data_IF_246560556628
#
_entry.id   IF_246560556628
#
_cell.length_a   1.000
_cell.length_b   1.000
_cell.length_c   1.000
_cell.angle_alpha   90.00
_cell.angle_beta   90.00
_cell.angle_gamma   90.00
#
_symmetry.space_group_name_H-M   'P 1'
#
loop_
_entity.id
_entity.type
_entity.pdbx_description
1 polymer ?
#
# COMPACT_ATOMS: atom_id res chain seq x y z
N UNK A 1 3.95 -11.67 38.88
CA UNK A 1 3.67 -12.51 37.40
C UNK A 1 4.82 -13.13 37.67
N UNK A 2 3.82 -15.02 37.52
CA UNK A 2 4.98 -15.84 37.12
C UNK A 2 5.51 -16.23 35.63
N UNK A 3 6.92 -16.02 36.03
CA UNK A 3 8.16 -16.05 34.72
C UNK A 3 7.87 -18.00 34.34
N UNK A 4 8.03 -18.14 33.33
CA UNK A 4 7.58 -19.46 32.78
C UNK A 4 8.91 -19.44 31.36
N UNK A 5 9.35 -20.40 30.74
CA UNK A 5 9.77 -21.01 29.93
C UNK A 5 9.12 -21.66 28.55
N UNK A 6 9.33 -21.56 27.78
CA UNK A 6 9.12 -22.44 26.65
C UNK A 6 10.18 -22.46 25.81
N UNK A 7 9.97 -23.73 24.79
CA UNK A 7 10.83 -23.84 23.65
C UNK A 7 10.29 -24.23 22.46
N UNK A 8 11.07 -23.29 21.54
CA UNK A 8 10.41 -23.21 20.28
C UNK A 8 11.54 -23.83 19.25
N UNK A 9 11.31 -24.53 18.54
CA UNK A 9 12.09 -25.59 17.44
C UNK A 9 11.97 -24.55 15.91
N UNK A 10 13.63 -23.98 16.16
CA UNK A 10 14.12 -23.53 14.33
C UNK A 10 14.95 -24.29 13.67
N UNK A 11 14.73 -24.69 12.89
CA UNK A 11 15.47 -25.54 12.15
C UNK A 11 16.80 -25.22 11.43
N UNK A 12 17.62 -25.74 11.89
CA UNK A 12 19.37 -25.37 11.63
C UNK A 12 19.47 -24.61 10.24
N UNK A 13 18.82 -25.39 8.65
CA UNK A 13 18.74 -24.55 7.91
C UNK A 13 17.65 -22.75 7.76
N UNK A 14 16.75 -22.68 8.65
CA UNK A 14 15.90 -22.11 8.94
C UNK A 14 16.73 -21.03 9.86
N UNK A 15 17.69 -20.72 11.00
CA UNK A 15 17.65 -20.23 11.79
C UNK A 15 19.22 -18.47 11.22
N UNK A 16 19.56 -18.46 10.48
CA UNK A 16 19.88 -17.51 9.72
C UNK A 16 18.76 -16.45 9.39
N UNK A 17 18.17 -17.19 8.77
CA UNK A 17 17.05 -16.33 8.25
C UNK A 17 16.14 -16.01 9.26
N UNK A 18 15.97 -16.56 10.12
CA UNK A 18 14.64 -16.57 11.25
C UNK A 18 15.65 -15.45 12.63
N UNK A 19 16.69 -15.17 12.56
CA UNK A 19 17.43 -15.15 12.99
C UNK A 19 17.88 -13.50 13.09
N UNK A 20 18.13 -13.41 11.67
CA UNK A 20 18.46 -12.29 11.20
C UNK A 20 20.02 -12.08 10.76
N UNK A 21 20.61 -11.17 10.74
CA UNK A 21 21.95 -11.17 10.70
C UNK A 21 22.57 -10.89 11.97
N UNK A 22 23.28 -10.80 12.55
CA UNK A 22 24.06 -10.58 14.38
C UNK A 22 22.65 -10.98 14.93
N UNK A 23 21.55 -11.68 14.76
CA UNK A 23 20.52 -11.95 16.01
C UNK A 23 19.36 -10.59 15.75
N UNK A 24 19.65 -10.05 15.05
CA UNK A 24 19.26 -8.35 14.91
C UNK A 24 17.32 -8.63 14.90
N UNK A 25 16.60 -9.99 14.70
CA UNK A 25 15.55 -10.18 14.68
C UNK A 25 15.30 -10.12 16.01
N UNK A 26 15.71 -11.21 16.80
CA UNK A 26 16.21 -12.13 17.90
C UNK A 26 15.88 -10.98 19.24
N UNK A 27 16.50 -9.78 18.76
CA UNK A 27 17.42 -8.82 19.86
C UNK A 27 15.86 -8.05 19.48
N UNK A 28 15.37 -7.91 18.23
CA UNK A 28 13.78 -6.95 18.34
C UNK A 28 12.84 -7.15 18.53
N UNK A 29 12.61 -8.97 19.03
CA UNK A 29 11.52 -9.78 19.75
C UNK A 29 11.61 -9.44 21.31
N UNK A 30 13.32 -9.72 21.93
CA UNK A 30 13.63 -10.16 22.87
C UNK A 30 12.83 -7.93 23.30
N UNK A 31 13.41 -7.43 23.21
CA UNK A 31 12.63 -5.87 23.06
C UNK A 31 11.69 -5.63 23.09
N UNK A 32 11.34 -5.83 22.41
CA UNK A 32 9.61 -5.47 22.37
C UNK A 32 8.66 -6.49 23.58
N UNK A 33 9.32 -7.59 23.26
CA UNK A 33 8.18 -8.38 24.61
C UNK A 33 8.86 -8.66 25.99
N UNK A 34 10.06 -7.76 26.21
CA UNK A 34 10.80 -7.78 27.51
C UNK A 34 11.17 -9.57 27.92
N UNK A 35 11.52 -9.72 26.80
CA UNK A 35 11.87 -11.48 27.12
C UNK A 35 13.27 -11.48 26.79
N UNK A 36 13.52 -12.82 27.21
CA UNK A 36 15.09 -13.87 26.96
C UNK A 36 15.05 -14.60 25.47
N UNK A 37 15.74 -14.85 24.88
CA UNK A 37 15.62 -16.01 24.28
C UNK A 37 17.39 -16.24 23.81
N UNK A 38 17.30 -17.76 24.15
CA UNK A 38 18.51 -17.99 24.07
C UNK A 38 18.77 -19.40 22.77
N UNK A 39 18.96 -19.75 22.04
CA UNK A 39 19.45 -20.76 21.32
C UNK A 39 20.14 -22.08 21.64
N UNK A 40 19.68 -23.21 22.25
CA UNK A 40 20.62 -24.08 22.28
C UNK A 40 20.67 -25.41 21.20
N UNK A 41 21.15 -25.28 20.50
CA UNK A 41 21.46 -26.65 19.40
C UNK A 41 19.91 -26.68 18.31
N UNK A 42 19.52 -25.06 18.03
CA UNK A 42 18.19 -25.17 17.14
C UNK A 42 17.07 -25.76 18.43
N UNK A 43 17.08 -25.23 19.82
CA UNK A 43 16.11 -25.57 21.18
C UNK A 43 15.94 -23.95 21.09
N UNK A 44 14.95 -23.16 20.63
CA UNK A 44 15.21 -21.58 20.97
C UNK A 44 14.41 -21.86 22.41
N UNK A 45 14.83 -21.34 23.90
CA UNK A 45 14.13 -20.90 24.39
C UNK A 45 13.47 -19.48 25.01
N UNK A 46 12.61 -19.52 25.46
CA UNK A 46 11.93 -18.01 25.54
C UNK A 46 11.59 -17.98 26.75
N UNK A 47 12.45 -17.19 27.91
CA UNK A 47 11.81 -17.24 29.40
C UNK A 47 11.72 -15.44 29.53
N UNK A 48 10.59 -15.58 30.66
CA UNK A 48 9.86 -14.19 30.77
C UNK A 48 8.34 -14.16 31.39
N UNK A 49 7.61 -13.00 31.48
CA UNK A 49 6.20 -12.95 32.10
C UNK A 49 5.67 -13.83 31.03
N UNK A 50 4.47 -14.78 31.14
CA UNK A 50 3.44 -15.72 30.92
C UNK A 50 3.43 -14.98 29.37
N UNK A 51 2.22 -14.14 29.59
CA UNK A 51 1.82 -13.24 28.31
C UNK A 51 2.62 -12.95 26.93
N UNK A 52 3.86 -12.23 27.64
CA UNK A 52 4.89 -11.78 26.75
C UNK A 52 5.59 -13.11 25.90
N UNK A 53 5.75 -14.22 26.64
CA UNK A 53 6.26 -15.33 26.52
C UNK A 53 5.20 -15.91 24.96
N UNK A 54 4.17 -15.76 25.68
CA UNK A 54 3.26 -16.67 24.38
C UNK A 54 3.23 -15.85 23.40
N UNK A 55 3.23 -14.31 23.49
CA UNK A 55 3.78 -14.10 22.07
C UNK A 55 4.93 -14.02 21.18
N UNK A 56 6.07 -13.79 22.16
CA UNK A 56 7.16 -14.00 21.32
C UNK A 56 7.05 -15.47 20.74
N UNK A 57 6.34 -16.39 21.74
CA UNK A 57 6.44 -17.99 20.95
C UNK A 57 5.51 -17.73 19.41
N UNK A 58 4.59 -17.20 19.36
CA UNK A 58 3.61 -16.73 18.07
C UNK A 58 4.38 -16.63 16.90
N UNK A 59 4.89 -15.11 17.59
CA UNK A 59 5.72 -14.62 16.71
C UNK A 59 7.08 -15.84 16.19
N UNK A 60 7.86 -16.16 16.73
CA UNK A 60 8.85 -17.35 16.45
C UNK A 60 8.37 -18.28 15.39
N UNK A 61 7.19 -19.25 15.69
CA UNK A 61 7.12 -20.14 15.10
C UNK A 61 6.07 -19.42 13.54
N UNK A 62 5.60 -18.21 13.67
CA UNK A 62 5.17 -17.73 12.57
C UNK A 62 5.97 -17.14 11.64
N UNK A 63 7.32 -16.89 12.02
CA UNK A 63 8.77 -16.51 10.78
C UNK A 63 9.27 -17.50 10.75
N UNK A 64 8.99 -18.88 11.67
CA UNK A 64 10.11 -20.18 11.13
C UNK A 64 9.28 -20.51 10.04
N UNK A 65 8.16 -20.66 9.65
CA UNK A 65 6.79 -21.27 9.11
C UNK A 65 6.95 -20.61 7.90
N UNK A 66 6.94 -19.23 7.41
CA UNK A 66 7.35 -18.54 6.72
C UNK A 66 8.57 -18.89 5.92
N UNK A 67 9.73 -18.89 7.09
CA UNK A 67 10.78 -19.49 6.23
C UNK A 67 11.17 -20.87 5.56
N UNK A 68 10.54 -21.38 6.57
CA UNK A 68 10.37 -23.47 5.88
C UNK A 68 9.26 -23.12 4.18
N UNK A 69 8.61 -21.98 4.25
CA UNK A 69 8.02 -21.79 3.20
C UNK A 69 8.94 -21.24 1.57
N UNK A 70 10.02 -20.57 1.87
CA UNK A 70 10.84 -20.18 1.68
C UNK A 70 11.08 -18.65 1.52
N UNK A 71 10.29 -18.12 2.08
CA UNK A 71 10.42 -16.92 2.41
C UNK A 71 11.80 -16.52 2.80
N UNK A 72 12.32 -15.31 2.46
CA UNK A 72 13.36 -13.93 3.20
C UNK A 72 12.46 -13.33 3.90
N UNK A 73 13.48 -13.65 5.43
CA UNK A 73 12.46 -13.12 6.67
C UNK A 73 13.55 -11.51 6.61
N UNK A 74 12.87 -10.42 6.50
CA UNK A 74 13.05 -9.35 6.71
C UNK A 74 12.45 -8.72 7.62
N UNK A 75 13.00 -7.21 8.17
CA UNK A 75 12.86 -6.92 9.86
C UNK A 75 11.38 -6.28 9.38
N UNK A 76 10.98 -5.88 8.52
CA UNK A 76 9.37 -5.55 8.43
C UNK A 76 8.57 -6.83 8.79
N UNK A 77 8.80 -8.14 8.27
CA UNK A 77 8.33 -9.00 8.32
C UNK A 77 7.94 -9.03 10.27
N UNK A 78 9.16 -8.97 10.85
CA UNK A 78 9.25 -9.34 12.23
C UNK A 78 8.66 -8.01 12.86
N UNK A 79 8.50 -6.97 12.48
CA UNK A 79 8.14 -5.50 12.83
C UNK A 79 6.49 -5.74 12.84
N UNK A 80 6.10 -6.21 11.89
CA UNK A 80 4.56 -6.44 11.74
C UNK A 80 4.00 -7.80 12.61
N UNK A 81 4.69 -8.87 12.00
CA UNK A 81 4.63 -10.03 12.99
C UNK A 81 4.22 -9.67 14.47
N UNK A 82 5.42 -8.77 15.08
CA UNK A 82 4.80 -8.32 16.73
C UNK A 82 4.10 -7.44 16.75
N UNK A 83 3.86 -6.59 15.80
CA UNK A 83 2.20 -5.83 15.91
C UNK A 83 1.23 -6.12 15.73
N UNK A 84 1.30 -7.27 15.06
CA UNK A 84 -0.07 -8.59 14.93
C UNK A 84 -0.61 -8.86 16.46
N UNK A 85 0.74 -9.75 16.82
CA UNK A 85 0.75 -10.57 17.78
C UNK A 85 0.39 -9.83 19.28
N UNK A 86 0.80 -8.36 18.96
CA UNK A 86 0.33 -7.22 20.02
C UNK A 86 -1.29 -7.25 20.06
N UNK A 87 -1.63 -7.31 18.96
CA UNK A 87 -2.87 -6.85 18.50
C UNK A 87 -4.28 -8.02 18.79
N UNK A 88 -3.27 -9.34 19.15
CA UNK A 88 -3.96 -10.69 19.27
C UNK A 88 -4.24 -11.47 17.65
N UNK A 89 -3.71 -10.76 16.71
CA UNK A 89 -3.97 -11.47 15.61
C UNK A 89 -2.90 -12.34 14.95
N UNK A 90 -2.59 -13.39 15.90
CA UNK A 90 -1.41 -14.35 15.74
C UNK A 90 -1.24 -14.83 14.48
N UNK A 91 -0.48 -15.43 13.39
CA UNK A 91 -0.38 -16.10 12.34
C UNK A 91 -1.24 -15.47 11.04
N UNK A 92 -1.37 -13.87 10.97
CA UNK A 92 -1.81 -13.44 9.70
C UNK A 92 -0.79 -13.50 8.37
N UNK A 93 0.23 -13.58 9.14
CA UNK A 93 1.54 -13.49 7.69
C UNK A 93 1.35 -14.74 7.23
N UNK A 94 0.92 -15.73 7.83
CA UNK A 94 1.02 -17.27 7.14
C UNK A 94 -0.34 -17.37 6.15
N UNK A 95 -1.53 -16.80 6.66
CA UNK A 95 -2.10 -16.45 5.76
C UNK A 95 -2.33 -15.78 4.32
N UNK A 96 -1.89 -14.77 4.69
CA UNK A 96 -1.25 -13.42 3.64
C UNK A 96 -0.34 -14.00 2.51
N UNK A 97 0.74 -15.20 3.55
CA UNK A 97 1.55 -15.72 2.22
C UNK A 97 1.47 -16.67 1.23
N UNK A 98 0.09 -17.29 1.43
CA UNK A 98 -0.65 -18.32 0.91
C UNK A 98 -1.82 -17.79 -0.81
N UNK A 99 -1.55 -16.20 -0.63
CA UNK A 99 -2.07 -15.46 -1.68
C UNK A 99 -1.38 -15.01 -2.56
N UNK A 100 -1.36 -15.58 -3.53
CA UNK A 100 -0.06 -15.02 -4.67
C UNK A 100 -1.28 -14.40 -5.93
N UNK A 101 -0.95 -13.35 -6.13
CA UNK A 101 -1.78 -12.66 -7.00
C UNK A 101 -1.26 -13.00 -8.40
N UNK A 102 0.01 -12.94 -8.66
CA UNK A 102 0.80 -13.01 -9.76
C UNK A 102 2.14 -13.07 -9.65
N UNK A 103 2.86 -13.65 -10.92
CA UNK A 103 4.43 -13.52 -10.94
C UNK A 103 4.79 -12.37 -11.51
N UNK A 104 6.14 -11.79 -11.46
CA UNK A 104 6.62 -10.62 -11.65
C UNK A 104 7.23 -11.33 -13.17
N UNK A 105 7.83 -10.43 -13.94
CA UNK A 105 8.75 -11.31 -14.87
C UNK A 105 10.00 -11.47 -14.67
N UNK A 106 10.57 -11.33 -13.82
CA UNK A 106 11.40 -11.93 -12.94
C UNK A 106 11.14 -13.33 -12.00
N UNK A 107 10.20 -13.55 -12.10
CA UNK A 107 9.42 -14.72 -11.66
C UNK A 107 9.33 -14.83 -9.90
N UNK A 108 9.07 -13.61 -9.71
CA UNK A 108 8.73 -13.29 -7.94
C UNK A 108 7.59 -12.85 -8.04
N UNK A 109 6.66 -13.39 -6.55
CA UNK A 109 5.67 -13.83 -6.33
C UNK A 109 5.19 -12.14 -5.91
N UNK A 110 4.15 -11.67 -6.71
CA UNK A 110 3.35 -10.81 -5.85
C UNK A 110 2.16 -10.81 -4.99
N UNK A 111 2.08 -10.75 -3.60
CA UNK A 111 1.62 -10.93 -2.68
C UNK A 111 0.73 -9.73 -1.60
N UNK A 112 -0.14 -10.21 -0.94
CA UNK A 112 -0.20 -8.96 0.18
C UNK A 112 1.06 -8.97 1.23
N UNK A 113 1.45 -8.01 1.49
CA UNK A 113 2.50 -8.41 2.78
C UNK A 113 1.63 -7.95 4.59
N UNK A 114 0.64 -7.36 3.93
CA UNK A 114 -0.12 -6.85 5.18
C UNK A 114 -1.69 -7.21 5.42
N UNK A 115 -2.18 -7.06 6.50
CA UNK A 115 -3.55 -7.90 6.60
C UNK A 115 -4.54 -6.52 5.68
N UNK A 116 -4.13 -5.46 5.69
CA UNK A 116 -4.78 -4.33 5.11
C UNK A 116 -4.72 -4.73 3.84
N UNK A 117 -3.45 -4.83 3.13
CA UNK A 117 -3.14 -5.35 1.83
C UNK A 117 -3.89 -6.16 1.51
N UNK A 118 -4.03 -7.37 2.32
CA UNK A 118 -4.78 -8.33 2.07
C UNK A 118 -6.92 -7.94 2.08
N UNK A 119 -7.22 -7.57 2.79
CA UNK A 119 -8.36 -6.94 2.78
C UNK A 119 -8.62 -6.24 1.58
N UNK A 120 -8.21 -5.40 0.79
CA UNK A 120 -7.64 -4.38 -0.40
C UNK A 120 -8.15 -5.79 -1.89
N UNK A 121 -7.10 -6.61 -1.52
CA UNK A 121 -7.22 -7.62 -3.00
C UNK A 121 -8.60 -8.22 -2.88
N UNK A 122 -8.85 -8.63 -1.43
CA UNK A 122 -10.00 -9.75 -1.61
C UNK A 122 -11.29 -8.71 -2.00
N UNK A 123 -11.24 -7.20 -1.39
CA UNK A 123 -12.20 -6.25 -1.76
C UNK A 123 -12.48 -5.90 -3.26
N UNK A 124 -10.97 -6.02 -4.01
CA UNK A 124 -11.37 -6.25 -5.48
C UNK A 124 -11.38 -7.11 -6.23
N UNK A 125 -11.55 -8.48 -5.86
CA UNK A 125 -11.88 -9.33 -6.39
C UNK A 125 -13.39 -9.80 -6.27
N UNK A 126 -14.09 -9.31 -5.02
CA UNK A 126 -15.76 -9.01 -4.56
C UNK A 126 -16.53 -7.98 -5.17
N UNK A 127 -16.17 -7.07 -5.50
CA UNK A 127 -16.82 -5.60 -6.12
C UNK A 127 -16.63 -5.03 -7.26
N UNK A 128 -17.32 -4.28 -7.95
CA UNK A 128 -17.20 -3.97 -9.27
C UNK A 128 -16.11 -2.66 -9.12
N UNK A 129 -16.73 -1.61 -7.77
CA UNK A 129 -15.92 -0.38 -7.69
C UNK A 129 -15.13 -0.60 -6.53
N UNK A 130 -14.16 -0.17 -6.10
CA UNK A 130 -12.98 -0.29 -4.96
C UNK A 130 -12.35 0.73 -4.80
N UNK A 131 -12.37 1.74 -3.68
CA UNK A 131 -11.46 2.82 -3.29
C UNK A 131 -10.54 2.50 -2.68
N UNK A 132 -9.16 2.08 -3.08
CA UNK A 132 -7.78 1.85 -2.33
C UNK A 132 -7.47 3.20 -1.60
N UNK A 133 -7.87 3.47 -0.10
CA UNK A 133 -7.30 4.39 1.02
C UNK A 133 -6.59 4.32 1.47
N UNK A 134 -5.53 5.49 1.46
CA UNK A 134 -4.22 5.52 2.69
C UNK A 134 -3.14 5.73 2.08
N UNK A 135 -1.76 6.07 2.98
CA UNK A 135 -0.69 6.71 2.91
C UNK A 135 -0.21 6.15 1.94
N UNK A 136 0.95 6.99 1.02
CA UNK A 136 1.75 6.49 0.16
C UNK A 136 2.58 5.43 0.48
N UNK A 137 2.90 4.62 -0.14
CA UNK A 137 3.78 3.50 0.42
C UNK A 137 3.00 1.94 0.86
N UNK A 138 1.43 2.36 0.97
CA UNK A 138 1.00 1.03 1.30
C UNK A 138 0.49 0.31 -0.30
N UNK A 139 1.18 0.72 -1.20
CA UNK A 139 1.58 -0.59 -2.16
C UNK A 139 -0.26 -0.57 -3.03
N UNK A 140 -1.00 0.39 -3.07
CA UNK A 140 -2.73 0.45 -3.47
C UNK A 140 -2.63 0.33 -5.00
N UNK A 141 -1.86 1.10 -5.56
CA UNK A 141 -1.49 1.42 -7.31
C UNK A 141 -1.17 -0.01 -7.70
N UNK A 142 -0.06 -0.57 -6.95
CA UNK A 142 0.93 -1.84 -7.27
C UNK A 142 -0.10 -2.82 -7.18
N UNK A 143 -0.95 -3.29 -6.03
CA UNK A 143 -1.79 -3.73 -6.22
C UNK A 143 -2.88 -3.99 -7.27
N UNK A 144 -3.37 -2.66 -7.00
CA UNK A 144 -4.53 -2.61 -8.58
C UNK A 144 -3.98 -3.17 -10.01
N UNK A 145 -2.79 -2.79 -9.88
CA UNK A 145 -2.35 -3.27 -10.93
C UNK A 145 -2.15 -4.46 -11.67
N UNK A 146 -1.16 -5.62 -10.55
CA UNK A 146 -0.89 -6.93 -10.00
C UNK A 146 -2.70 -7.44 -10.52
N UNK A 147 -3.64 -7.15 -9.96
CA UNK A 147 -5.00 -7.59 -9.94
C UNK A 147 -5.51 -7.19 -11.72
N UNK A 148 -5.15 -5.49 -11.87
CA UNK A 148 -5.81 -5.83 -13.47
C UNK A 148 -4.88 -6.96 -14.57
N UNK A 149 -3.53 -6.96 -14.66
CA UNK A 149 -2.82 -7.48 -15.59
C UNK A 149 -2.88 -8.92 -15.21
N UNK A 150 -4.03 -9.35 -14.01
CA UNK A 150 -4.25 -11.00 -13.86
C UNK A 150 -5.56 -11.28 -14.42
N UNK A 151 -6.41 -10.27 -14.19
CA UNK A 151 -7.59 -10.09 -14.81
C UNK A 151 -7.93 -10.38 -16.28
N UNK A 152 -6.57 -9.15 -17.06
CA UNK A 152 -6.62 -9.30 -18.03
C UNK A 152 -5.88 -10.51 -18.74
N UNK A 153 -4.85 -10.72 -18.39
CA UNK A 153 -4.18 -12.20 -18.25
C UNK A 153 -5.24 -13.75 -18.55
N UNK A 154 -6.13 -13.94 -17.52
CA UNK A 154 -7.55 -15.02 -17.82
C UNK A 154 -8.57 -14.11 -18.33
N UNK A 155 -8.24 -13.36 -19.56
CA UNK A 155 -9.71 -12.88 -20.14
C UNK A 155 -10.91 -12.23 -19.58
N UNK A 156 -11.04 -12.27 -18.29
CA UNK A 156 -12.28 -11.46 -17.52
C UNK A 156 -12.19 -10.29 -18.05
N UNK A 157 -11.14 -9.15 -18.96
CA UNK A 157 -11.14 -8.12 -19.03
C UNK A 157 -10.88 -8.21 -20.87
N UNK A 158 -11.14 -7.26 -21.50
CA UNK A 158 -10.21 -6.93 -23.02
C UNK A 158 -9.41 -5.70 -23.03
N UNK A 159 -9.45 -5.09 -21.58
CA UNK A 159 -8.22 -4.06 -22.04
C UNK A 159 -8.05 -3.38 -20.41
N UNK A 160 -6.97 -3.03 -20.28
CA UNK A 160 -6.80 -2.58 -18.73
C UNK A 160 -6.75 -0.64 -19.19
N UNK A 161 -6.74 0.27 -18.25
CA UNK A 161 -7.28 1.69 -18.57
C UNK A 161 -6.56 2.36 -17.54
N UNK A 162 -5.20 2.74 -17.24
CA UNK A 162 -4.48 3.58 -16.78
C UNK A 162 -4.71 5.21 -16.03
N UNK A 163 -5.89 5.69 -15.26
CA UNK A 163 -5.82 7.09 -15.32
C UNK A 163 -5.37 7.88 -14.55
N UNK A 164 -4.56 8.92 -14.09
CA UNK A 164 -4.55 9.98 -13.10
C UNK A 164 -4.82 11.22 -13.69
N UNK A 165 -5.32 12.56 -12.63
CA UNK A 165 -5.50 13.32 -12.64
C UNK A 165 -4.25 14.35 -12.94
N UNK A 166 -4.20 14.93 -14.49
CA UNK A 166 -2.91 15.71 -14.17
C UNK A 166 -3.49 17.40 -13.70
N UNK A 167 -2.43 17.00 -12.34
CA UNK A 167 -2.55 18.23 -11.64
C UNK A 167 -1.19 18.99 -12.31
N UNK A 168 -1.01 20.20 -12.45
CA UNK A 168 -0.26 21.25 -12.59
C UNK A 168 0.08 21.52 -10.86
N UNK A 169 1.04 21.40 -10.67
CA UNK A 169 1.67 21.33 -9.32
C UNK A 169 1.99 22.84 -9.36
N UNK A 170 1.24 23.66 -9.51
CA UNK A 170 1.69 25.61 -9.47
C UNK A 170 1.60 26.00 -10.92
N UNK A 171 2.18 24.91 -11.32
CA UNK A 171 2.48 25.40 -13.35
C UNK A 171 1.50 24.86 -14.75
N UNK A 172 0.97 25.87 -14.98
CA UNK A 172 -0.03 25.67 -16.12
C UNK A 172 0.48 25.04 -17.18
N UNK A 173 0.33 23.58 -17.63
CA UNK A 173 0.36 22.87 -18.78
C UNK A 173 1.14 23.71 -19.90
N UNK A 174 0.64 25.01 -20.57
CA UNK A 174 0.85 25.56 -20.93
C UNK A 174 2.38 25.96 -21.03
N UNK A 175 3.62 25.92 -20.15
CA UNK A 175 4.59 26.73 -20.01
C UNK A 175 5.60 25.14 -20.46
N UNK A 176 4.78 24.10 -20.52
CA UNK A 176 5.98 22.99 -21.23
C UNK A 176 6.11 22.91 -22.24
N UNK A 177 7.06 22.88 -23.30
CA UNK A 177 7.64 22.67 -24.74
C UNK A 177 7.10 20.98 -25.31
N UNK A 178 6.34 20.99 -25.95
CA UNK A 178 6.08 19.61 -26.26
C UNK A 178 4.66 19.32 -26.94
N UNK A 179 4.26 18.35 -27.32
CA UNK A 179 2.43 18.42 -26.95
C UNK A 179 2.25 17.49 -26.10
N UNK A 180 0.74 17.61 -25.32
CA UNK A 180 0.34 17.66 -24.70
C UNK A 180 0.12 15.75 -24.13
N UNK A 181 0.82 14.84 -24.86
CA UNK A 181 1.30 13.64 -24.10
C UNK A 181 2.43 13.82 -23.71
N UNK A 182 3.38 14.35 -24.36
CA UNK A 182 4.98 14.52 -24.13
C UNK A 182 4.37 15.37 -22.62
N UNK A 183 3.76 16.08 -22.63
CA UNK A 183 3.63 16.80 -20.93
C UNK A 183 3.13 16.15 -20.11
N UNK A 184 2.34 14.84 -20.23
CA UNK A 184 1.86 14.61 -19.39
C UNK A 184 2.48 12.98 -18.62
N UNK A 185 3.37 12.81 -19.85
CA UNK A 185 3.85 11.14 -19.80
C UNK A 185 5.10 11.34 -18.19
N UNK A 186 5.51 12.23 -17.77
CA UNK A 186 6.46 12.14 -16.62
C UNK A 186 5.23 11.86 -15.32
N UNK A 187 4.31 12.33 -15.28
CA UNK A 187 3.29 12.16 -14.34
C UNK A 187 2.85 10.66 -14.16
N UNK A 188 2.93 9.43 -15.56
CA UNK A 188 2.62 8.40 -15.85
C UNK A 188 3.77 7.40 -15.87
N UNK A 189 4.90 7.68 -15.67
CA UNK A 189 5.96 7.07 -15.38
C UNK A 189 5.62 5.84 -13.93
N UNK A 190 5.34 6.21 -12.86
CA UNK A 190 4.95 5.27 -11.80
C UNK A 190 4.40 4.08 -12.21
N UNK A 191 3.13 4.19 -13.16
CA UNK A 191 2.34 3.22 -13.42
C UNK A 191 2.92 2.43 -14.38
N UNK A 192 3.65 2.92 -15.56
CA UNK A 192 4.59 2.26 -16.92
C UNK A 192 5.54 1.35 -15.84
N UNK A 193 6.19 1.95 -14.61
CA UNK A 193 7.46 1.03 -13.75
C UNK A 193 6.68 -0.22 -13.22
N UNK A 194 5.70 -0.01 -12.54
CA UNK A 194 4.55 -1.00 -11.94
C UNK A 194 4.39 -1.97 -13.34
N UNK A 195 4.17 -1.26 -14.54
CA UNK A 195 3.77 -2.38 -15.64
C UNK A 195 4.79 -3.37 -16.35
N UNK A 196 6.03 -2.68 -16.55
CA UNK A 196 7.10 -3.06 -16.67
C UNK A 196 7.70 -4.26 -15.89
N UNK A 197 7.74 -4.06 -14.44
CA UNK A 197 7.94 -5.08 -13.61
C UNK A 197 7.07 -6.70 -13.41
N UNK A 198 5.84 -6.36 -13.83
CA UNK A 198 4.99 -7.68 -13.66
C UNK A 198 4.48 -7.74 -15.31
N UNK A 199 4.40 -7.24 -15.97
CA UNK A 199 4.48 -7.96 -17.45
C UNK A 199 5.74 -8.37 -18.37
N UNK A 200 6.43 -6.95 -17.90
CA UNK A 200 7.65 -7.14 -19.07
C UNK A 200 7.46 -6.12 -20.17
N UNK A 201 8.08 -5.28 -20.46
CA UNK A 201 8.62 -4.10 -21.27
C UNK A 201 8.19 -4.25 -22.66
N UNK A 202 8.32 -5.42 -23.26
CA UNK A 202 8.47 -6.01 -24.54
C UNK A 202 6.58 -5.97 -24.73
N UNK A 203 6.37 -6.75 -23.86
CA UNK A 203 4.48 -7.50 -23.86
C UNK A 203 3.71 -5.84 -23.62
N UNK A 204 4.45 -5.52 -22.42
CA UNK A 204 3.68 -3.92 -22.58
C UNK A 204 3.51 -3.34 -24.05
N UNK A 205 4.84 -3.03 -24.53
CA UNK A 205 4.63 -2.19 -25.31
C UNK A 205 3.92 -2.50 -26.70
N UNK A 206 4.29 -4.42 -26.60
CA UNK A 206 2.88 -4.10 -27.64
C UNK A 206 1.31 -4.55 -27.31
N UNK A 207 0.88 -4.69 -26.44
CA UNK A 207 -0.29 -4.26 -25.88
C UNK A 207 -1.02 -3.25 -25.84
N UNK A 208 0.12 -2.02 -25.28
CA UNK A 208 -0.11 -0.12 -26.24
C UNK A 208 -0.25 -0.40 -27.44
N UNK A 209 0.29 -0.38 -28.21
CA UNK A 209 0.05 -0.48 -29.57
C UNK A 209 -0.61 -1.08 -30.45
N UNK A 210 -1.13 -2.28 -29.56
CA UNK A 210 -3.10 -2.89 -30.03
C UNK A 210 -4.35 -1.98 -29.37
N UNK A 211 -3.69 -1.02 -28.58
CA UNK A 211 -4.83 -0.28 -27.82
C UNK A 211 -5.44 -1.14 -26.72
N UNK A 212 -4.36 -2.26 -26.28
CA UNK A 212 -5.34 -3.23 -24.80
C UNK A 212 -4.35 -2.33 -23.13
N UNK A 213 -3.76 -1.82 -23.69
CA UNK A 213 -3.64 -1.00 -22.42
C UNK A 213 -3.62 0.42 -23.22
N UNK A 214 -3.83 1.04 -22.48
CA UNK A 214 -3.97 2.79 -22.29
C UNK A 214 -3.75 3.14 -20.86
N UNK A 215 -2.76 4.38 -21.22
CA UNK A 215 -2.34 5.14 -20.25
C UNK A 215 -2.37 6.41 -20.17
N UNK A 216 -3.65 7.04 -19.92
CA UNK A 216 -3.74 8.61 -20.18
C UNK A 216 -4.30 9.43 -19.41
N UNK A 217 -4.34 10.48 -19.04
CA UNK A 217 -4.70 11.53 -17.93
C UNK A 217 -6.22 11.35 -18.27
N UNK A 218 -6.98 11.99 -16.57
CA UNK A 218 -8.63 11.42 -16.60
C UNK A 218 -9.59 13.02 -17.40
N UNK A 219 -8.43 13.23 -17.70
CA UNK A 219 -9.79 14.78 -19.13
C UNK A 219 -10.14 13.56 -20.25
N UNK A 220 -8.83 12.37 -20.45
CA UNK A 220 -9.24 11.85 -22.23
C UNK A 220 -10.14 10.45 -21.86
N UNK A 221 -11.09 10.40 -20.55
CA UNK A 221 -12.19 9.84 -20.49
C UNK A 221 -13.22 10.04 -20.99
N UNK A 222 -13.48 11.85 -20.87
CA UNK A 222 -14.48 12.58 -21.02
C UNK A 222 -15.44 11.99 -22.47
N UNK A 223 -16.94 11.67 -22.40
CA UNK A 223 -17.32 10.94 -23.65
C UNK A 223 -17.53 9.88 -23.81
N UNK A 224 -16.52 8.98 -23.18
CA UNK A 224 -16.04 7.67 -23.57
C UNK A 224 -17.35 6.99 -22.71
N UNK A 225 -17.74 5.39 -23.16
CA UNK A 225 -18.05 4.40 -22.63
C UNK A 225 -17.23 3.27 -22.24
N UNK A 226 -16.47 2.89 -21.18
CA UNK A 226 -15.74 1.93 -20.77
C UNK A 226 -15.91 0.90 -20.71
N UNK A 227 -16.05 0.11 -21.40
CA UNK A 227 -17.00 -1.51 -21.59
C UNK A 227 -15.52 -2.41 -21.25
N UNK A 228 -16.00 -3.68 -20.72
CA UNK A 228 -14.96 -4.76 -20.80
C UNK A 228 -13.67 -4.58 -20.01
N UNK A 229 -13.41 -3.61 -19.54
CA UNK A 229 -12.28 -3.00 -19.00
C UNK A 229 -12.04 -3.11 -17.56
N UNK A 230 -10.28 -3.47 -17.36
CA UNK A 230 -10.02 -3.01 -15.88
C UNK A 230 -9.98 -2.18 -15.71
N UNK A 231 -10.09 -0.75 -14.95
CA UNK A 231 -9.86 0.96 -15.20
C UNK A 231 -9.37 0.75 -13.77
N UNK A 232 -8.44 1.79 -13.64
CA UNK A 232 -7.80 2.01 -12.56
C UNK A 232 -7.52 3.67 -12.36
N UNK A 233 -8.05 4.28 -11.82
CA UNK A 233 -7.75 6.06 -11.33
C UNK A 233 -6.89 6.14 -10.29
N UNK A 234 -5.40 6.75 -10.50
CA UNK A 234 -4.84 6.37 -9.53
C UNK A 234 -4.26 8.07 -9.28
N UNK A 235 -3.92 8.31 -7.62
CA UNK A 235 -3.96 10.16 -7.35
C UNK A 235 -5.37 10.64 -7.35
N UNK A 236 -6.10 9.74 -6.74
CA UNK A 236 -8.12 10.22 -6.69
C UNK A 236 -8.11 11.57 -6.18
N UNK A 237 -7.41 11.95 -5.19
CA UNK A 237 -7.47 12.96 -4.23
C UNK A 237 -7.25 14.42 -4.71
N UNK A 238 -6.40 14.04 -5.47
CA UNK A 238 -6.60 15.45 -7.04
C UNK A 238 -7.07 15.76 -8.28
N UNK A 239 -8.65 14.76 -7.84
CA UNK A 239 -9.91 15.51 -8.47
C UNK A 239 -10.59 16.44 -8.16
N UNK A 240 -11.40 16.99 -8.85
CA UNK A 240 -12.46 17.94 -8.58
C UNK A 240 -13.90 16.71 -8.07
N UNK A 241 -14.49 17.47 -7.67
CA UNK A 241 -16.17 16.81 -7.69
C UNK A 241 -16.75 16.55 -9.00
N UNK A 242 -16.70 17.49 -9.92
CA UNK A 242 -16.90 16.86 -11.42
C UNK A 242 -16.22 16.11 -12.01
N UNK A 243 -14.76 16.15 -11.78
CA UNK A 243 -13.98 14.87 -12.23
C UNK A 243 -14.42 13.47 -11.73
N UNK A 244 -14.41 13.38 -10.58
CA UNK A 244 -14.37 12.23 -10.52
C UNK A 244 -16.21 11.60 -10.61
N UNK A 245 -17.03 12.61 -10.65
CA UNK A 245 -18.29 12.04 -11.09
C UNK A 245 -18.44 11.84 -12.74
N UNK A 246 -17.40 12.69 -13.19
CA UNK A 246 -17.36 12.39 -14.99
C UNK A 246 -16.38 10.85 -15.36
N UNK A 247 -15.63 10.30 -14.44
CA UNK A 247 -15.09 9.06 -14.40
C UNK A 247 -16.14 8.45 -14.32
N UNK A 248 -16.90 8.65 -12.99
CA UNK A 248 -17.76 7.27 -12.45
C UNK A 248 -19.01 7.04 -13.42
N UNK A 249 -19.54 7.66 -13.83
CA UNK A 249 -20.13 8.01 -15.28
C UNK A 249 -20.20 6.69 -16.25
N UNK A 250 -18.24 7.08 -16.38
CA UNK A 250 -18.01 6.38 -17.89
C UNK A 250 -18.15 5.11 -17.72
N UNK A 251 -18.30 4.19 -16.24
CA UNK A 251 -18.01 2.90 -16.24
C UNK A 251 -19.05 2.28 -16.97
N UNK A 252 -18.62 0.75 -18.01
CA UNK A 252 -19.63 0.15 -18.65
C UNK A 252 -19.83 -1.29 -18.56
N UNK A 253 -20.61 -2.05 -18.93
CA UNK A 253 -20.83 -3.75 -18.79
C UNK A 253 -19.45 -3.96 -18.82
N UNK A 254 -19.69 -4.97 -18.22
CA UNK A 254 -18.49 -6.03 -17.70
C UNK A 254 -16.55 -5.33 -17.53
N UNK A 255 -16.78 -3.83 -16.46
CA UNK A 255 -15.75 -3.48 -16.48
C UNK A 255 -15.55 -3.76 -14.90
N UNK A 256 -14.35 -3.53 -14.44
CA UNK A 256 -13.78 -3.51 -13.02
C UNK A 256 -13.45 -1.84 -12.76
N UNK A 257 -13.40 -1.30 -11.70
CA UNK A 257 -12.65 -0.22 -11.49
C UNK A 257 -11.89 0.02 -10.15
N UNK A 258 -11.09 0.14 -10.40
CA UNK A 258 -10.27 0.43 -8.80
C UNK A 258 -9.90 1.75 -9.21
N UNK A 259 -9.81 2.80 -7.46
CA UNK A 259 -9.70 4.06 -7.39
C UNK A 259 -8.70 4.24 -6.31
N UNK A 260 -7.50 4.41 -6.57
CA UNK A 260 -6.40 4.55 -4.97
C UNK A 260 -6.43 6.33 -4.86
N UNK A 261 -6.28 6.35 -4.16
CA UNK A 261 -5.81 7.93 -3.38
C UNK A 261 -5.09 8.02 -1.77
N UNK A 262 -4.53 9.15 -1.55
CA UNK A 262 -4.36 9.39 -0.33
C UNK A 262 -4.74 10.51 0.48
N UNK A 263 -5.77 11.07 1.30
CA UNK A 263 -6.48 12.24 1.51
C UNK A 263 -5.81 13.48 1.93
N UNK A 264 -4.10 12.61 2.57
CA UNK A 264 -3.66 13.75 3.26
C UNK A 264 -2.35 14.41 2.06
N UNK A 265 -2.40 13.86 0.81
CA UNK A 265 -1.49 14.21 -0.31
C UNK A 265 -2.54 14.89 -1.13
N UNK A 266 -2.96 16.20 -1.07
CA UNK A 266 -3.73 16.88 -1.84
C UNK A 266 -3.18 18.10 -2.15
N UNK A 267 -2.83 18.07 -4.02
CA UNK A 267 -2.06 19.08 -4.25
C UNK A 267 -3.34 20.14 -5.45
N UNK A 268 -4.71 20.10 -4.91
CA UNK A 268 -5.41 20.83 -5.58
C UNK A 268 -5.37 22.20 -4.55
N UNK A 269 -5.92 23.19 -5.49
CA UNK A 269 -5.75 24.75 -4.95
C UNK A 269 -6.48 24.83 -4.08
N UNK A 270 -6.08 25.93 -2.71
CA UNK A 270 -6.46 26.06 -1.75
C UNK A 270 -8.31 26.57 -1.36
N UNK A 271 -9.16 25.90 -0.69
CA UNK A 271 -10.51 25.65 -0.90
C UNK A 271 -11.35 24.68 -1.80
N UNK A 272 -10.77 24.16 -2.63
CA UNK A 272 -11.14 23.14 -3.54
C UNK A 272 -11.46 22.33 -2.98
N UNK A 273 -12.61 21.80 -2.80
CA UNK A 273 -13.37 20.52 -2.41
C UNK A 273 -12.78 19.31 -3.30
N UNK A 274 -12.16 17.98 -2.47
CA UNK A 274 -11.71 16.92 -3.21
C UNK A 274 -12.82 15.97 -3.61
N UNK A 275 -12.57 15.58 -4.87
CA UNK A 275 -13.64 14.80 -5.58
C UNK A 275 -13.97 12.72 -4.91
N UNK A 276 -12.68 12.63 -3.99
CA UNK A 276 -12.60 11.36 -3.45
C UNK A 276 -13.38 11.57 -2.45
N UNK A 277 -12.90 12.35 -1.51
CA UNK A 277 -13.77 13.51 -0.60
C UNK A 277 -15.19 12.98 -0.46
N UNK A 278 -15.98 13.55 -1.86
CA UNK A 278 -17.24 13.82 -1.78
C UNK A 278 -17.56 12.40 -1.97
N UNK A 279 -16.68 11.49 -3.05
CA UNK A 279 -17.34 10.05 -3.20
C UNK A 279 -16.82 9.44 -2.71
N UNK A 280 -16.50 9.73 -1.44
CA UNK A 280 -16.65 8.65 -0.08
C UNK A 280 -17.84 9.18 0.53
N UNK A 281 -18.08 10.10 0.66
CA UNK A 281 -19.49 10.47 1.69
C UNK A 281 -20.79 10.28 0.86
N UNK A 282 -20.97 10.09 -0.34
CA UNK A 282 -22.00 9.93 -1.48
C UNK A 282 -22.45 8.61 -1.57
N UNK A 283 -21.23 7.87 -1.71
CA UNK A 283 -21.21 6.34 -2.29
C UNK A 283 -20.74 5.09 -1.27
N UNK A 284 -20.60 5.73 0.13
CA UNK A 284 -20.60 4.49 0.68
C UNK A 284 -21.33 3.63 0.84
N UNK A 285 -22.55 3.73 1.09
CA UNK A 285 -24.29 3.03 1.24
C UNK A 285 -24.47 2.30 -0.29
N UNK A 286 -23.66 2.33 -1.38
CA UNK A 286 -23.96 1.54 -2.39
C UNK A 286 -23.33 0.00 -2.37
N UNK A 287 -24.40 -0.81 -3.08
CA UNK A 287 -23.62 -2.28 -2.94
C UNK A 287 -23.13 -2.30 -3.91
N UNK A 288 -21.96 -3.13 -4.01
CA UNK A 288 -21.25 -2.93 -5.20
C UNK A 288 -19.40 -2.67 -5.28
N UNK A 289 -19.86 -1.26 -4.42
CA UNK A 289 -18.87 -0.48 -4.04
C UNK A 289 -18.44 -0.46 -2.69
N UNK A 290 -16.89 -0.59 -2.66
CA UNK A 290 -16.27 -1.21 -1.23
C UNK A 290 -15.14 0.27 -1.21
N UNK A 291 -14.82 0.54 0.10
CA UNK A 291 -14.11 1.44 0.55
C UNK A 291 -13.17 0.60 1.40
N UNK A 292 -11.86 0.80 0.80
CA UNK A 292 -10.81 0.11 1.62
C UNK A 292 -9.59 0.63 2.56
N UNK A 293 -9.64 1.02 3.83
CA UNK A 293 -8.80 2.11 4.71
C UNK A 293 -7.09 1.02 5.03
N UNK A 294 -6.09 1.57 4.46
CA UNK A 294 -5.07 0.92 4.63
C UNK A 294 -4.63 1.51 5.49
N UNK A 295 -3.26 1.97 6.35
CA UNK A 295 -2.94 2.70 7.25
C UNK A 295 -1.43 2.69 7.68
N UNK A 296 -0.91 3.67 8.19
CA UNK A 296 0.83 3.82 8.42
C UNK A 296 1.31 2.36 8.95
N UNK A 297 0.43 1.41 9.63
CA UNK A 297 1.09 -0.39 9.47
C UNK A 297 0.85 -0.66 8.53
N UNK A 298 0.66 -0.47 7.06
CA UNK A 298 0.35 -1.30 5.92
C UNK A 298 1.39 -0.77 4.67
N UNK A 299 2.27 0.10 5.58
CA UNK A 299 3.50 1.00 4.69
C UNK A 299 4.55 -0.22 4.64
N UNK A 300 5.13 -0.48 2.94
CA UNK A 300 6.18 -1.51 3.06
C UNK A 300 6.95 -0.62 2.26
N UNK A 301 8.21 -0.06 3.01
CA UNK A 301 9.35 0.78 2.16
C UNK A 301 10.60 0.43 3.00
N UNK A 302 11.27 0.48 2.58
CA UNK A 302 13.13 0.50 3.27
C UNK A 302 13.03 0.99 4.89
N UNK A 303 13.79 0.54 5.63
CA UNK A 303 13.61 0.92 6.95
C UNK A 303 14.21 2.52 7.30
N UNK A 304 15.41 2.79 6.72
CA UNK A 304 15.77 3.88 6.37
C UNK A 304 15.01 4.98 6.04
N UNK A 305 13.94 4.73 4.82
CA UNK A 305 12.88 5.64 4.24
C UNK A 305 11.61 5.66 5.23
N UNK A 306 11.59 4.87 5.66
CA UNK A 306 10.67 5.67 7.03
C UNK A 306 11.01 6.06 8.04
N UNK A 307 12.34 5.87 8.32
CA UNK A 307 12.91 6.68 9.74
C UNK A 307 13.35 8.02 8.78
N UNK A 308 13.32 8.37 7.94
CA UNK A 308 13.65 9.59 6.95
C UNK A 308 12.29 10.33 7.18
N UNK A 309 11.16 9.99 6.46
CA UNK A 309 9.91 10.10 6.75
C UNK A 309 9.33 10.86 8.09
N UNK A 310 9.68 9.71 9.03
CA UNK A 310 9.00 9.98 10.22
C UNK A 310 9.95 11.46 11.16
N UNK A 311 11.23 11.35 10.32
CA UNK A 311 11.93 12.36 10.96
C UNK A 311 11.51 14.34 10.11
N UNK A 312 10.85 13.95 8.94
CA UNK A 312 10.07 15.06 8.35
C UNK A 312 8.74 15.49 8.97
N UNK A 313 7.92 14.27 9.12
CA UNK A 313 6.83 14.79 9.68
C UNK A 313 7.20 14.75 11.29
N UNK A 314 8.31 14.76 12.31
CA UNK A 314 8.52 15.22 13.26
C UNK A 314 8.94 17.21 13.67
N UNK A 315 9.55 16.96 12.71
CA UNK A 315 9.99 18.78 11.91
C UNK A 315 8.57 19.36 12.02
N UNK A 316 7.97 19.09 10.51
CA UNK A 316 6.60 20.52 10.42
C UNK A 316 5.60 19.95 11.43
N UNK A 317 5.52 19.02 12.52
CA UNK A 317 4.44 19.08 13.44
C UNK A 317 5.19 20.28 14.27
N UNK A 318 6.77 20.27 14.29
CA UNK A 318 6.99 21.14 15.58
C UNK A 318 7.31 22.71 15.02
N UNK A 319 7.26 22.83 13.56
CA UNK A 319 7.30 24.34 13.04
C UNK A 319 5.78 24.65 12.84
N UNK A 320 4.65 23.53 12.76
CA UNK A 320 3.26 24.33 12.87
C UNK A 320 2.98 24.44 14.54
N UNK A 321 3.32 23.68 15.50
CA UNK A 321 3.35 23.84 16.95
C UNK A 321 3.79 25.32 17.62
N UNK A 322 5.28 26.35 16.86
CA UNK A 322 5.69 27.23 16.72
C UNK A 322 4.74 28.39 16.24
N UNK A 323 4.13 28.30 15.11
CA UNK A 323 3.24 29.20 14.40
C UNK A 323 2.26 29.21 15.27
N UNK A 324 1.51 28.00 15.99
CA UNK A 324 0.05 28.37 16.71
C UNK A 324 0.62 29.09 17.85
N UNK A 325 1.50 29.00 18.55
CA UNK A 325 2.36 29.82 19.92
C UNK A 325 2.92 31.15 19.23
N UNK A 326 3.24 31.84 18.31
CA UNK A 326 3.76 32.56 17.92
C UNK A 326 2.25 33.42 17.78
N UNK A 327 0.78 32.78 17.23
CA UNK A 327 -0.10 33.90 16.58
C UNK A 327 -1.18 33.81 17.67
N UNK A 328 -0.94 33.30 18.77
CA UNK A 328 -2.01 33.06 19.89
C UNK A 328 -0.98 34.34 20.83
N UNK A 329 0.03 34.27 20.92
CA UNK A 329 0.46 35.51 21.68
C UNK A 329 0.13 37.16 21.03
N UNK A 330 0.68 36.98 19.94
CA UNK A 330 0.22 38.11 19.12
C UNK A 330 -1.23 38.99 19.54
N UNK A 331 -2.18 37.77 19.56
CA UNK A 331 -3.84 38.21 20.04
C UNK A 331 -3.81 38.92 21.24
N UNK A 332 -2.82 38.44 22.42
CA UNK A 332 -2.74 38.90 23.81
C UNK A 332 -2.17 40.32 24.33
N UNK A 333 -1.39 40.71 22.68
CA UNK A 333 -1.11 41.80 22.94
C UNK A 333 -1.43 43.14 22.47
N UNK A 334 -3.01 42.98 22.15
CA UNK A 334 -3.46 44.57 21.71
C UNK A 334 -4.76 44.70 22.40
N UNK A 335 -4.41 44.42 23.68
CA UNK A 335 -5.63 44.47 25.12
C UNK A 335 -4.84 45.14 25.51
N UNK A 336 -4.30 46.33 25.72
CA UNK A 336 -4.16 47.55 26.71
C UNK A 336 -3.89 48.83 26.27
#
# INVERSE_FOLDING_TARGET
MQDISVVVKVPAGEQQNVFGQFDNHIKKIERQFHVSIVDRNGEVIISGSAPYVKKAQAVMNELTELSRRGNIIQEQNVDYAITMSMEENDDVLLEIDKDCICHTVSGKPVKPKTLGQKEYVDAIRGNMIVFGLGPAGTGKTYLAMAMAITAFKNQEVERIILTRPAIEAGEKLGFLPGDLQSKVDPYLRPLYDALYQIMGAETFTKNMEKGLIEVAPLAYMRGRTLDNAYIILDEAQNTTPAQMKMFLTRIGFGSKVVVTGDASQKDLAPGTASGLDVAIKVLNKIEGIAFCKMSSKDVVRHPLVQKIVKAYENYEAKETGNTKRKSRNVTHGKRQ
#
